data_IF_026921851771
#
_entry.id   IF_026921851771
#
_cell.length_a   1.000
_cell.length_b   1.000
_cell.length_c   1.000
_cell.angle_alpha   90.00
_cell.angle_beta   90.00
_cell.angle_gamma   90.00
#
_symmetry.space_group_name_H-M   'P 1'
#
loop_
_entity.id
_entity.type
_entity.pdbx_description
1 polymer ?
#
# COMPACT_ATOMS: atom_id res chain seq x y z
N UNK A 1 -18.03 14.46 25.00
CA UNK A 1 -17.61 15.12 24.08
C UNK A 1 -17.65 14.20 23.07
N UNK A 2 -17.92 15.40 22.25
CA UNK A 2 -18.66 14.37 20.06
C UNK A 2 -17.09 14.87 19.49
N UNK A 3 -16.65 13.73 19.40
CA UNK A 3 -15.14 14.00 17.94
C UNK A 3 -15.63 13.18 16.72
N UNK A 4 -15.33 13.97 15.52
CA UNK A 4 -15.60 13.29 14.50
C UNK A 4 -14.38 14.07 13.14
N UNK A 5 -14.51 13.05 11.73
CA UNK A 5 -13.55 12.83 11.68
C UNK A 5 -13.73 12.89 10.15
N UNK A 6 -14.38 13.56 8.51
CA UNK A 6 -14.55 13.13 7.57
C UNK A 6 -12.89 12.94 7.08
N UNK A 7 -12.52 12.03 6.49
CA UNK A 7 -11.45 11.03 5.67
C UNK A 7 -11.36 11.34 3.92
N UNK A 8 -12.36 12.03 3.84
CA UNK A 8 -12.61 12.24 2.45
C UNK A 8 -12.16 13.50 2.01
N UNK A 9 -12.01 14.25 2.95
CA UNK A 9 -11.71 15.99 3.07
C UNK A 9 -9.77 15.81 3.63
N UNK A 10 -9.33 14.67 3.75
CA UNK A 10 -8.14 14.57 4.17
C UNK A 10 -7.33 14.68 3.11
N UNK A 11 -6.68 16.06 2.92
CA UNK A 11 -5.74 16.13 1.78
C UNK A 11 -4.38 14.75 1.30
N UNK A 12 -4.45 14.38 2.28
CA UNK A 12 -2.47 13.50 2.00
C UNK A 12 -3.61 11.92 1.83
N UNK A 13 -4.85 11.63 2.22
CA UNK A 13 -5.14 9.83 2.54
C UNK A 13 -6.29 10.18 0.95
N UNK A 14 -7.16 11.08 0.76
CA UNK A 14 -8.39 11.23 0.63
C UNK A 14 -8.97 10.35 0.21
N UNK A 15 -9.51 9.84 1.48
CA UNK A 15 -10.46 8.50 2.06
C UNK A 15 -10.06 7.44 2.81
N UNK A 16 -10.70 6.76 3.44
CA UNK A 16 -10.25 5.47 4.31
C UNK A 16 -11.58 4.32 4.02
N UNK A 17 -11.20 3.28 4.05
CA UNK A 17 -9.91 2.63 4.67
C UNK A 17 -8.57 2.43 3.93
N UNK A 18 -8.79 1.92 2.56
CA UNK A 18 -7.95 1.85 1.41
C UNK A 18 -8.44 1.83 0.20
N UNK A 19 -7.53 1.48 -0.74
CA UNK A 19 -7.96 1.80 -2.46
C UNK A 19 -8.97 0.76 -2.60
N UNK A 20 -9.89 1.14 -3.16
CA UNK A 20 -10.69 0.25 -4.51
C UNK A 20 -10.20 0.06 -5.81
N UNK A 21 -10.43 -1.13 -6.08
CA UNK A 21 -9.73 -1.18 -8.02
C UNK A 21 -11.60 -1.56 -8.63
N UNK A 22 -11.47 -0.36 -9.33
CA UNK A 22 -12.99 -0.06 -10.15
C UNK A 22 -13.01 -2.12 -11.11
N UNK A 23 -13.88 -2.16 -11.43
CA UNK A 23 -14.15 -3.48 -12.42
C UNK A 23 -13.17 -3.69 -13.39
N UNK A 24 -12.41 -4.55 -13.60
CA UNK A 24 -11.42 -4.95 -14.51
C UNK A 24 -9.54 -4.21 -14.21
N UNK A 25 -9.40 -3.42 -13.27
CA UNK A 25 -8.40 -2.94 -13.34
C UNK A 25 -7.24 -3.69 -12.71
N UNK A 26 -8.21 -4.87 -11.94
CA UNK A 26 -6.98 -5.68 -10.70
C UNK A 26 -6.94 -6.75 -11.71
N UNK A 27 -7.43 -6.96 -12.92
CA UNK A 27 -7.11 -8.24 -14.15
C UNK A 27 -6.06 -7.71 -15.16
N UNK A 28 -6.24 -6.46 -15.77
CA UNK A 28 -5.54 -5.32 -16.04
C UNK A 28 -4.21 -5.26 -15.86
N UNK A 29 -4.25 -4.52 -14.62
CA UNK A 29 -2.78 -3.60 -13.80
C UNK A 29 -2.70 -4.32 -12.58
N UNK A 30 -3.43 -5.99 -11.61
CA UNK A 30 -2.88 -5.94 -10.77
C UNK A 30 -1.29 -6.12 -10.32
N UNK A 31 -0.67 -6.53 -11.55
CA UNK A 31 0.92 -6.83 -11.22
C UNK A 31 2.02 -5.47 -11.11
N UNK A 32 1.00 -4.68 -11.80
CA UNK A 32 1.82 -3.43 -11.70
C UNK A 32 1.84 -2.76 -10.17
N UNK A 33 0.83 -3.08 -9.33
CA UNK A 33 0.74 -2.82 -8.10
C UNK A 33 2.11 -2.43 -6.65
N UNK A 34 2.82 -3.66 -7.28
CA UNK A 34 3.77 -3.74 -6.40
C UNK A 34 5.11 -3.88 -7.37
N UNK A 35 5.14 -3.79 -8.78
CA UNK A 35 6.34 -4.31 -9.64
C UNK A 35 7.05 -3.14 -9.37
N UNK A 36 8.32 -3.18 -9.19
CA UNK A 36 9.47 -2.20 -8.77
C UNK A 36 10.05 -1.08 -9.78
N UNK A 37 10.01 0.21 -9.77
CA UNK A 37 10.39 0.74 -10.69
C UNK A 37 11.88 1.04 -10.29
N UNK A 38 12.98 0.72 -11.34
CA UNK A 38 14.06 1.05 -10.98
C UNK A 38 14.36 0.25 -9.61
N UNK A 39 15.49 1.68 -9.09
CA UNK A 39 15.51 1.43 -7.46
C UNK A 39 14.64 1.58 -6.43
N UNK A 40 13.04 1.51 -6.99
CA UNK A 40 11.91 2.42 -6.27
C UNK A 40 10.93 0.87 -6.05
N UNK A 41 11.03 0.92 -4.58
CA UNK A 41 10.09 -0.41 -3.64
C UNK A 41 8.55 0.65 -3.24
N UNK A 42 7.61 -0.47 -3.21
CA UNK A 42 6.42 0.33 -2.90
C UNK A 42 5.80 -0.67 -1.90
N UNK A 43 5.52 0.39 -0.84
CA UNK A 43 4.86 -0.34 0.60
C UNK A 43 3.90 0.14 1.01
N UNK A 44 2.72 -0.06 1.80
CA UNK A 44 1.42 0.28 2.13
C UNK A 44 0.85 -0.82 2.36
N UNK A 45 -0.52 -0.44 3.04
CA UNK A 45 -1.64 -1.75 3.41
C UNK A 45 -1.94 -2.75 1.88
N UNK A 46 -1.91 -1.75 1.19
CA UNK A 46 -2.57 -1.95 -0.03
C UNK A 46 -1.39 -2.78 -1.06
N UNK A 47 -0.04 -3.26 -0.81
CA UNK A 47 1.08 -3.92 -1.29
C UNK A 47 1.17 -4.86 -0.84
N UNK A 48 0.21 -5.34 0.44
CA UNK A 48 0.14 -6.74 1.15
C UNK A 48 -0.49 -7.88 0.67
N UNK A 49 -0.64 -8.95 0.25
CA UNK A 49 -1.69 -10.10 -0.02
C UNK A 49 -2.38 -10.10 0.93
N UNK A 50 -1.93 -10.08 2.09
CA UNK A 50 -2.82 -10.29 3.65
C UNK A 50 -3.08 -8.96 4.34
N UNK A 51 -4.35 -8.86 4.99
CA UNK A 51 -4.47 -7.82 5.16
C UNK A 51 -4.69 -6.39 4.26
N UNK A 52 -4.71 -6.71 3.27
CA UNK A 52 -4.86 -5.02 2.84
C UNK A 52 -5.58 -4.10 2.83
N UNK A 53 -5.10 -2.93 3.14
CA UNK A 53 -5.97 -1.79 3.57
C UNK A 53 -6.11 -1.17 5.17
N UNK A 54 -5.23 -3.01 6.04
CA UNK A 54 -5.07 -2.71 6.98
C UNK A 54 -3.84 -2.47 7.40
N UNK A 55 -3.65 -1.93 8.93
CA UNK A 55 -2.09 -1.82 9.64
C UNK A 55 -1.48 -2.81 9.69
N UNK A 56 -2.16 -4.45 9.62
CA UNK A 56 -1.17 -5.25 9.90
C UNK A 56 -0.81 -5.38 8.36
N UNK A 57 -1.37 -4.71 6.97
CA UNK A 57 -0.67 -5.10 5.56
C UNK A 57 0.24 -3.86 5.43
N UNK A 58 0.03 -2.87 6.49
CA UNK A 58 1.08 -1.58 6.13
C UNK A 58 1.90 -1.96 7.05
N UNK A 59 2.21 -2.60 7.97
CA UNK A 59 3.57 -3.48 8.72
C UNK A 59 3.93 -4.45 7.76
N UNK A 60 3.60 -5.72 7.14
CA UNK A 60 4.06 -6.56 6.72
C UNK A 60 4.42 -6.26 5.17
N UNK A 61 3.99 -4.83 4.31
CA UNK A 61 4.48 -4.56 3.19
C UNK A 61 5.92 -3.66 3.75
N UNK A 62 5.91 -2.84 4.55
CA UNK A 62 7.15 -2.23 5.17
C UNK A 62 8.12 -2.68 5.21
N UNK A 63 8.18 -4.63 5.57
CA UNK A 63 8.93 -4.89 6.51
C UNK A 63 9.62 -5.57 5.16
N UNK A 64 8.50 -6.37 3.98
CA UNK A 64 8.81 -6.56 2.76
C UNK A 64 10.01 -6.22 2.03
N UNK A 65 9.22 -4.65 2.00
CA UNK A 65 9.98 -3.51 0.85
C UNK A 65 11.52 -3.41 1.36
N UNK A 66 11.19 -3.20 2.77
CA UNK A 66 12.58 -3.14 3.74
C UNK A 66 13.60 -3.71 3.28
N UNK A 67 13.09 -5.39 3.05
CA UNK A 67 14.23 -6.81 3.28
C UNK A 67 14.62 -6.44 1.42
N UNK A 68 13.90 -6.38 0.74
CA UNK A 68 14.41 -6.46 -0.54
C UNK A 68 15.00 -4.99 -0.67
N UNK A 69 15.13 -4.16 -0.30
CA UNK A 69 16.31 -2.92 -0.48
C UNK A 69 17.43 -3.58 0.74
N UNK A 70 17.17 -4.35 1.49
CA UNK A 70 18.83 -4.64 1.80
C UNK A 70 19.05 -5.85 1.24
N UNK A 71 18.37 -7.01 0.60
CA UNK A 71 18.88 -7.57 -0.36
C UNK A 71 19.98 -6.78 -1.12
N UNK A 72 19.14 -6.01 -1.79
CA UNK A 72 20.04 -5.45 -3.38
C UNK A 72 21.20 -4.67 -2.70
N UNK A 73 21.25 -4.32 -1.75
CA UNK A 73 22.13 -3.26 -0.75
C UNK A 73 23.70 -4.36 -0.51
N UNK A 74 23.23 -5.71 -0.14
CA UNK A 74 24.11 -6.49 0.10
C UNK A 74 24.56 -6.48 1.69
N UNK A 75 23.44 -6.16 2.28
CA UNK A 75 23.13 -5.71 4.01
C UNK A 75 22.44 -7.34 4.61
#
# INVERSE_FOLDING_TARGET
EYVERDWMDEEFSRGCYGAHLAPGVWTAYGDALTAPVGRIRWAGAECSPVHNGYMEGAVRSGEAAAAEIAALLGA
#
